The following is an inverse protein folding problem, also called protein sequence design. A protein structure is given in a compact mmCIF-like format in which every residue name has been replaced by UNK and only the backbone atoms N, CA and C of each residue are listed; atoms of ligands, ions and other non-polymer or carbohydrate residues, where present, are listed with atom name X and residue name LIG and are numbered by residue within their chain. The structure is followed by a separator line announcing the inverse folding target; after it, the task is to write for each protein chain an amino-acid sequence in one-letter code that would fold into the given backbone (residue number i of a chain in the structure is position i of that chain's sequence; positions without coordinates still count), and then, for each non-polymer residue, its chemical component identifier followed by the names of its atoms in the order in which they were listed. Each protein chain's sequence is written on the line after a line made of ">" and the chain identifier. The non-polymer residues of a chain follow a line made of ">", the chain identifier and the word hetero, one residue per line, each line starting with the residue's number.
data_IF_142431541404
#
_entry.id   IF_142431541404
#
_cell.length_a   1.000
_cell.length_b   1.000
_cell.length_c   1.000
_cell.angle_alpha   90.00
_cell.angle_beta   90.00
_cell.angle_gamma   90.00
#
_symmetry.space_group_name_H-M   'P 1'
#
loop_
_entity.id
_entity.type
_entity.pdbx_description
1 polymer ?
#
# COMPACT_ATOMS: atom_id res chain seq x y z
N UNK A 1 -8.34 -12.17 1.45
CA UNK A 1 -7.06 -12.33 0.71
C UNK A 1 -6.83 -10.61 0.09
N UNK A 2 -5.85 -10.06 0.52
CA UNK A 2 -5.12 -9.17 -0.98
C UNK A 2 -4.97 -9.25 -1.79
N UNK A 3 -5.42 -8.88 -2.73
CA UNK A 3 -4.44 -8.91 -4.42
C UNK A 3 -3.46 -7.67 -4.63
N UNK A 4 -4.79 -6.55 -4.19
CA UNK A 4 -4.21 -4.97 -4.77
C UNK A 4 -3.73 -3.87 -3.20
N UNK A 5 -2.85 -2.97 -3.74
CA UNK A 5 -3.11 -1.93 -2.71
C UNK A 5 -2.79 -0.83 -3.81
N UNK A 6 -3.94 0.34 -3.92
CA UNK A 6 -4.39 1.33 -4.63
C UNK A 6 -3.72 2.83 -3.41
N UNK A 7 -3.14 3.18 -3.86
CA UNK A 7 -2.80 4.87 -2.83
C UNK A 7 -3.23 5.64 -4.25
N UNK A 8 -3.87 7.15 -3.72
CA UNK A 8 -3.74 7.79 -4.27
C UNK A 8 -3.62 9.58 -3.41
N UNK A 9 -3.32 10.43 -4.40
CA UNK A 9 -3.13 11.53 -3.60
C UNK A 9 -2.29 12.14 -2.23
N UNK A 10 -0.76 11.12 -2.45
CA UNK A 10 0.07 11.41 -1.31
C UNK A 10 1.31 12.22 -2.11
N UNK A 11 1.13 12.78 -3.29
CA UNK A 11 2.31 13.80 -3.55
C UNK A 11 1.31 14.85 -4.05
N UNK A 12 1.67 15.83 -2.56
CA UNK A 12 1.21 17.01 -2.78
C UNK A 12 1.70 17.90 -2.15
N UNK A 13 2.02 18.98 -2.15
CA UNK A 13 2.38 20.41 -0.95
C UNK A 13 1.55 20.72 -0.41
N UNK A 14 1.03 20.30 0.80
CA UNK A 14 -0.06 20.85 1.96
C UNK A 14 0.04 21.58 2.60
N UNK A 15 -0.74 21.65 3.15
CA UNK A 15 -0.85 22.87 4.60
C UNK A 15 0.54 22.29 6.01
N UNK A 16 0.99 22.74 6.65
CA UNK A 16 2.21 22.55 7.66
C UNK A 16 1.31 20.87 8.21
N UNK A 17 2.26 20.06 8.04
CA UNK A 17 1.58 18.35 9.13
C UNK A 17 1.38 17.92 7.61
N UNK A 18 1.10 17.95 6.58
CA UNK A 18 0.44 17.19 5.14
C UNK A 18 1.60 16.74 4.76
N UNK A 19 2.74 17.39 4.64
CA UNK A 19 3.88 16.61 3.76
C UNK A 19 4.88 15.42 4.92
N UNK A 20 4.25 15.68 6.13
CA UNK A 20 4.87 14.38 6.94
C UNK A 20 3.94 13.38 6.71
N UNK A 21 2.89 13.16 6.41
CA UNK A 21 1.74 11.87 6.29
C UNK A 21 2.00 11.65 5.01
N UNK A 22 2.05 12.58 3.70
CA UNK A 22 2.80 12.12 2.92
C UNK A 22 3.98 11.29 2.80
N UNK A 23 5.19 11.70 3.65
CA UNK A 23 6.58 11.35 3.42
C UNK A 23 6.09 9.78 4.30
N UNK A 24 5.48 9.57 5.50
CA UNK A 24 5.36 8.47 6.01
C UNK A 24 4.58 7.47 5.14
N UNK A 25 3.05 7.93 4.48
CA UNK A 25 2.38 6.89 3.47
C UNK A 25 3.45 6.62 2.49
N UNK A 26 4.34 7.61 2.02
CA UNK A 26 5.39 7.18 0.58
C UNK A 26 6.54 6.00 1.00
N UNK A 27 6.73 6.27 2.68
CA UNK A 27 8.14 5.08 3.00
C UNK A 27 7.20 3.48 3.03
N UNK A 28 5.94 4.16 3.76
CA UNK A 28 4.90 2.82 3.74
C UNK A 28 4.86 1.36 2.93
N UNK A 29 4.59 2.45 1.52
CA UNK A 29 4.19 1.97 0.50
C UNK A 29 5.57 1.46 -0.25
N UNK A 30 6.36 2.42 -0.59
CA UNK A 30 7.62 1.60 -1.05
C UNK A 30 8.75 0.49 -0.08
N UNK A 31 8.30 0.08 0.99
CA UNK A 31 8.98 -0.42 2.14
C UNK A 31 8.39 -1.90 1.74
N UNK A 32 6.61 -1.93 1.27
CA UNK A 32 5.81 -2.83 1.05
C UNK A 32 6.13 -3.43 -0.26
N UNK A 33 6.29 -2.65 -1.19
CA UNK A 33 7.08 -2.56 -2.65
C UNK A 33 8.31 -3.99 -2.41
N UNK A 34 9.23 -2.99 -1.99
CA UNK A 34 10.49 -3.69 -1.46
C UNK A 34 10.93 -5.35 -0.67
N UNK A 35 9.67 -4.89 0.38
CA UNK A 35 10.14 -6.35 1.09
C UNK A 35 8.88 -7.52 0.53
N UNK A 36 8.17 -7.42 -0.12
CA UNK A 36 7.33 -8.45 -1.50
C UNK A 36 8.38 -8.96 -2.31
N UNK A 37 9.63 -7.93 -2.82
CA UNK A 37 10.28 -8.80 -3.70
C UNK A 37 11.60 -9.27 -2.80
N UNK A 38 12.11 -8.72 -1.80
CA UNK A 38 13.37 -8.77 -1.40
C UNK A 38 13.09 -10.16 0.15
N UNK A 39 11.66 -9.86 1.05
CA UNK A 39 11.71 -10.90 1.88
C UNK A 39 10.71 -12.14 2.03
N UNK A 40 9.86 -11.80 0.90
CA UNK A 40 8.39 -12.89 0.65
C UNK A 40 9.09 -13.26 -0.90
N UNK A 41 10.31 -12.89 -1.78
CA UNK A 41 10.59 -13.41 -3.12
C UNK A 41 9.51 -13.20 -3.97
N UNK A 42 8.39 -12.14 -3.71
CA UNK A 42 7.46 -11.86 -4.83
C UNK A 42 7.62 -10.56 -5.77
N UNK A 43 7.78 -10.44 -6.65
CA UNK A 43 7.75 -9.86 -7.62
C UNK A 43 6.26 -8.98 -7.84
N UNK A 44 5.77 -8.03 -7.07
CA UNK A 44 4.53 -7.54 -7.31
C UNK A 44 4.22 -6.67 -8.93
N UNK A 45 3.41 -6.59 -9.12
CA UNK A 45 3.46 -5.33 -10.85
C UNK A 45 3.09 -3.67 -9.91
N UNK A 46 3.96 -2.97 -10.21
CA UNK A 46 4.21 -1.62 -9.44
C UNK A 46 3.18 -0.45 -10.82
N UNK A 47 2.10 0.06 -10.59
CA UNK A 47 2.04 1.19 -11.67
C UNK A 47 1.94 2.60 -10.73
N UNK A 48 2.52 3.55 -11.83
CA UNK A 48 2.28 4.78 -11.09
C UNK A 48 1.65 5.85 -11.93
N UNK A 49 0.92 6.82 -11.68
CA UNK A 49 0.15 7.88 -12.24
C UNK A 49 0.54 9.42 -11.24
N UNK A 50 1.36 9.90 -12.48
CA UNK A 50 1.95 11.19 -11.43
C UNK A 50 1.08 12.17 -11.35
N UNK A 51 -0.35 12.76 -12.32
CA UNK A 51 -1.05 13.60 -12.59
C UNK A 51 -1.91 12.98 -10.81
N UNK A 52 -2.32 12.51 -10.62
CA UNK A 52 -3.07 11.64 -9.46
C UNK A 52 -2.31 11.35 -8.10
N UNK A 53 -1.24 11.21 -8.17
CA UNK A 53 0.06 10.70 -7.37
C UNK A 53 -0.35 9.26 -6.80
N UNK A 54 -1.50 8.56 -7.69
CA UNK A 54 -1.08 7.24 -7.81
C UNK A 54 -0.25 6.42 -7.54
N UNK A 55 -0.13 5.16 -7.07
CA UNK A 55 0.91 4.19 -6.39
C UNK A 55 -0.49 3.15 -7.07
N UNK A 56 -0.20 2.18 -7.58
CA UNK A 56 -0.94 -0.04 -7.22
C UNK A 56 -0.28 -0.47 -7.53
N UNK A 57 -0.58 -1.55 -6.24
CA UNK A 57 0.66 -2.42 -6.06
C UNK A 57 -0.08 -3.77 -6.34
N UNK A 58 -0.06 -4.73 -7.24
CA UNK A 58 -0.29 -5.81 -7.88
C UNK A 58 0.42 -6.92 -7.26
N UNK A 59 -0.48 -8.36 -6.68
CA UNK A 59 0.26 -9.05 -6.64
C UNK A 59 -0.01 -10.52 -7.87
N UNK A 60 1.32 -11.06 -8.19
CA UNK A 60 0.89 -12.27 -9.17
C UNK A 60 -0.27 -13.07 -8.75
N UNK A 61 -0.70 -13.82 -9.69
CA UNK A 61 -1.90 -14.77 -9.77
C UNK A 61 -1.10 -16.14 -9.23
N UNK A 62 -0.04 -16.41 -9.74
CA UNK A 62 0.43 -17.53 -9.46
C UNK A 62 1.49 -17.62 -8.49
N UNK A 63 1.80 -17.74 -7.35
CA UNK A 63 2.51 -18.23 -6.12
C UNK A 63 2.50 -19.20 -5.31
N UNK A 64 3.26 -19.77 -4.72
CA UNK A 64 3.64 -20.98 -4.10
C UNK A 64 2.39 -20.63 -2.65
N UNK A 65 2.55 -21.45 -1.66
CA UNK A 65 1.81 -20.93 -0.38
C UNK A 65 2.92 -20.36 0.67
N UNK A 66 3.80 -20.69 0.80
CA UNK A 66 4.97 -19.85 1.22
C UNK A 66 4.95 -18.60 0.84
N UNK A 67 5.00 -18.13 -0.08
CA UNK A 67 4.83 -16.97 -1.01
C UNK A 67 4.13 -15.96 -0.75
N UNK A 68 2.53 -16.46 -1.05
CA UNK A 68 1.50 -15.96 -0.70
C UNK A 68 1.26 -15.93 0.88
N UNK A 69 1.79 -16.72 1.70
CA UNK A 69 1.66 -16.15 3.03
C UNK A 69 2.21 -15.02 3.27
N UNK A 70 3.82 -14.85 3.35
CA UNK A 70 4.22 -13.70 3.27
C UNK A 70 4.04 -12.60 3.08
N UNK A 71 3.46 -12.81 1.52
CA UNK A 71 2.97 -11.73 0.94
C UNK A 71 1.78 -11.12 2.00
N UNK A 72 0.43 -11.90 2.10
CA UNK A 72 -0.14 -11.35 2.93
C UNK A 72 0.23 -10.54 4.29
N UNK A 73 1.64 -11.18 5.03
CA UNK A 73 1.65 -11.07 6.11
C UNK A 73 2.55 -9.25 5.91
N UNK A 74 3.40 -9.35 5.00
CA UNK A 74 3.73 -7.66 4.76
C UNK A 74 2.29 -7.14 4.37
N UNK A 75 1.53 -7.27 3.48
CA UNK A 75 0.24 -6.29 3.12
C UNK A 75 -0.60 -6.00 3.87
N UNK A 76 -1.18 -6.73 5.06
CA UNK A 76 -1.60 -6.76 6.55
C UNK A 76 -1.16 -5.72 7.55
N UNK A 77 0.82 -6.00 7.22
CA UNK A 77 1.75 -4.92 8.14
C UNK A 77 1.35 -3.49 7.38
N UNK A 78 1.22 -3.39 6.33
CA UNK A 78 1.30 -2.15 5.51
C UNK A 78 -0.22 -1.32 5.60
N UNK A 79 -1.09 -2.43 5.45
CA UNK A 79 -2.81 -1.73 6.25
C UNK A 79 -2.79 -1.54 7.47
N UNK A 80 -2.29 -1.67 8.47
CA UNK A 80 -2.12 -1.70 10.15
C UNK A 80 -1.52 -0.47 9.76
N UNK A 81 0.21 -0.06 9.13
CA UNK A 81 0.48 0.53 9.42
C UNK A 81 -0.20 2.17 8.97
N UNK A 82 -1.24 2.09 7.73
CA UNK A 82 -1.69 2.91 7.66
C UNK A 82 -2.61 3.55 8.11
N UNK A 83 -3.42 2.59 8.65
CA UNK A 83 -4.68 2.41 9.87
C UNK A 83 -4.39 2.98 10.96
N UNK A 84 -2.88 3.16 11.06
CA UNK A 84 -1.89 4.17 12.56
C UNK A 84 -1.89 5.11 11.69
N UNK A 85 -1.31 5.52 10.75
CA UNK A 85 -1.67 7.39 10.25
C UNK A 85 -2.73 7.22 10.32
N UNK A 86 -3.71 7.34 9.88
CA UNK A 86 -5.14 7.45 9.58
C UNK A 86 -5.48 8.02 11.00
N UNK A 87 -5.38 6.85 12.08
CA UNK A 87 -5.73 6.98 13.57
C UNK A 87 -4.98 8.97 14.00
N UNK A 88 -3.69 9.10 13.13
CA UNK A 88 -2.87 10.18 14.24
C UNK A 88 -3.43 11.26 13.23
N UNK A 89 -3.82 11.10 12.22
CA UNK A 89 -4.27 12.25 10.66
C UNK A 89 -5.42 11.72 10.74
N UNK A 90 -6.39 11.93 10.98
CA UNK A 90 -7.90 11.16 10.08
C UNK A 90 -8.26 12.26 9.09
N UNK A 91 -7.68 13.40 9.42
CA UNK A 91 -8.51 14.57 8.17
C UNK A 91 -7.62 14.41 6.82
N UNK A 92 -6.28 13.59 7.06
CA UNK A 92 -5.07 13.34 5.62
C UNK A 92 -5.22 12.05 5.19
N UNK A 93 -5.92 11.23 5.81
CA UNK A 93 -6.02 9.52 5.23
C UNK A 93 -7.25 9.00 5.03
N UNK A 94 -7.97 8.51 4.06
CA UNK A 94 -8.99 7.53 4.39
C UNK A 94 -8.87 6.31 3.37
N UNK A 95 -9.21 5.03 4.33
CA UNK A 95 -8.53 3.79 3.74
C UNK A 95 -10.15 3.46 3.23
N UNK A 96 -10.08 2.83 2.30
CA UNK A 96 -11.07 1.64 1.18
C UNK A 96 -11.08 1.08 1.45
N UNK A 97 -12.01 -0.08 1.93
CA UNK A 97 -11.75 -1.70 1.95
C UNK A 97 -12.75 -1.86 0.37
N UNK A 98 -11.92 -2.61 -0.78
CA UNK A 98 -12.24 -2.50 -2.00
C UNK A 98 -12.52 -4.34 -1.91
N UNK A 99 -13.18 -4.82 -1.18
CA UNK A 99 -13.44 -6.18 -1.49
C UNK A 99 -14.79 -6.58 -2.53
N UNK A 100 -13.83 -7.17 -3.42
CA UNK A 100 -15.19 -7.71 -4.52
C UNK A 100 -15.13 -8.99 -4.09
N UNK A 101 -16.57 -9.12 -3.91
CA UNK A 101 -16.77 -10.62 -3.95
C UNK A 101 -16.97 -11.60 -4.93
N UNK A 102 -16.78 -12.69 -4.95
CA UNK A 102 -17.02 -13.83 -6.28
C UNK A 102 -18.53 -13.98 -6.34
N UNK A 103 -18.55 -13.40 -7.64
CA UNK A 103 -20.12 -13.75 -8.03
C UNK A 103 -20.40 -15.45 -7.94
#
# INVERSE_FOLDING_TARGET
>A
MFREFVLSGHAGYGKYGQDIVCAAVSALITTCVNALETVAGVKPTVEQEAASAMIRVTLPNNMDEVARHDAQVILRTTLQGFEDISSVYPKHMKIIDGRTSPC
#
